data_IF_850600775682
#
_entry.id   IF_850600775682
#
_cell.length_a   1.000
_cell.length_b   1.000
_cell.length_c   1.000
_cell.angle_alpha   90.00
_cell.angle_beta   90.00
_cell.angle_gamma   90.00
#
_symmetry.space_group_name_H-M   'P 1'
#
loop_
_entity.id
_entity.type
_entity.pdbx_description
1 polymer ?
#
# COMPACT_ATOMS: atom_id res chain seq x y z
N UNK A 1 1.69 -15.04 -15.84
CA UNK A 1 3.04 -15.92 -15.97
C UNK A 1 4.09 -15.70 -14.43
N UNK A 2 3.83 -17.00 -13.77
CA UNK A 2 4.86 -16.63 -12.73
C UNK A 2 5.75 -16.54 -12.89
N UNK A 3 6.55 -15.60 -11.67
CA UNK A 3 8.17 -15.28 -11.61
C UNK A 3 8.33 -15.80 -9.95
N UNK A 4 10.14 -16.25 -10.43
CA UNK A 4 10.86 -16.40 -9.15
C UNK A 4 11.94 -15.22 -9.17
N UNK A 5 11.72 -14.24 -10.50
CA UNK A 5 12.93 -13.28 -10.39
C UNK A 5 12.07 -11.78 -10.09
N UNK A 6 12.36 -11.26 -8.99
CA UNK A 6 11.76 -10.10 -8.30
C UNK A 6 13.01 -8.85 -9.38
N UNK A 7 12.02 -7.68 -9.55
CA UNK A 7 13.00 -6.52 -10.23
C UNK A 7 14.10 -5.78 -8.67
N UNK A 8 14.89 -5.44 -8.49
CA UNK A 8 15.60 -4.69 -7.68
C UNK A 8 14.76 -3.43 -7.28
N UNK A 9 14.25 -3.20 -6.18
CA UNK A 9 13.40 -2.16 -5.85
C UNK A 9 13.93 -0.48 -6.29
N UNK A 10 15.10 -0.32 -6.09
CA UNK A 10 15.83 0.88 -6.40
C UNK A 10 15.83 1.13 -8.42
N UNK A 11 16.05 -0.20 -8.64
CA UNK A 11 15.98 0.21 -10.33
C UNK A 11 14.62 0.33 -10.51
N UNK A 12 13.77 -0.18 -10.08
CA UNK A 12 11.78 -0.03 -10.62
C UNK A 12 11.43 1.45 -9.58
N UNK A 13 12.35 2.03 -8.88
CA UNK A 13 11.78 2.66 -8.91
C UNK A 13 10.87 3.14 -7.14
N UNK A 14 10.65 1.98 -6.66
CA UNK A 14 10.52 1.82 -5.14
C UNK A 14 11.25 2.68 -4.48
N UNK A 15 11.05 3.91 -3.88
CA UNK A 15 11.36 4.59 -2.40
C UNK A 15 11.91 3.62 -1.30
N UNK A 16 12.91 4.46 -0.69
CA UNK A 16 13.51 3.39 0.42
C UNK A 16 12.55 3.58 1.88
N UNK A 17 11.79 4.64 1.30
CA UNK A 17 10.54 5.04 2.59
C UNK A 17 9.52 4.11 2.75
N UNK A 18 9.21 3.53 1.33
CA UNK A 18 8.22 2.72 0.96
C UNK A 18 8.80 1.13 1.69
N UNK A 19 10.21 0.65 1.09
CA UNK A 19 10.93 -0.35 1.75
C UNK A 19 11.21 -0.88 3.44
N UNK A 20 11.16 0.78 3.76
CA UNK A 20 11.43 0.52 5.40
C UNK A 20 10.51 0.09 5.82
N UNK A 21 8.95 -0.10 5.48
CA UNK A 21 7.97 -1.15 5.85
C UNK A 21 8.20 -1.91 6.70
N UNK A 22 9.45 -3.00 5.75
CA UNK A 22 9.59 -4.16 5.93
C UNK A 22 10.07 -4.34 7.98
N UNK A 23 10.99 -3.54 8.54
CA UNK A 23 11.35 -3.44 9.49
C UNK A 23 9.86 -3.26 10.78
N UNK A 24 8.55 -3.28 9.95
CA UNK A 24 7.66 -3.29 10.82
C UNK A 24 7.22 -4.47 12.09
N UNK A 25 6.77 -4.42 13.27
CA UNK A 25 6.71 -5.60 13.98
C UNK A 25 5.35 -6.08 13.75
N UNK A 26 3.91 -5.15 13.81
CA UNK A 26 2.61 -5.36 13.37
C UNK A 26 1.98 -3.73 13.05
N UNK A 27 0.72 -4.07 12.88
CA UNK A 27 -0.03 -3.29 11.98
C UNK A 27 -0.53 -3.54 10.61
N UNK A 28 -1.11 -2.53 10.40
CA UNK A 28 -1.86 -2.53 8.62
C UNK A 28 -0.88 -1.70 8.18
N UNK A 29 -0.50 -1.92 6.64
CA UNK A 29 0.59 -1.14 5.72
C UNK A 29 -0.23 -1.59 4.28
N UNK A 30 -1.23 -0.59 3.88
CA UNK A 30 -2.04 -0.62 2.35
C UNK A 30 -1.21 -0.18 0.91
N UNK A 31 -0.93 -1.01 0.45
CA UNK A 31 -0.58 -0.87 -0.97
C UNK A 31 -1.63 -0.18 -2.00
N UNK A 32 -2.05 1.27 -2.62
CA UNK A 32 -3.39 0.73 -3.48
C UNK A 32 -3.18 1.44 -5.23
N UNK A 33 -3.79 1.79 -5.76
CA UNK A 33 -3.95 2.39 -7.38
C UNK A 33 -4.74 1.33 -8.01
N UNK A 34 -4.76 1.90 -9.10
CA UNK A 34 -5.61 1.12 -10.12
C UNK A 34 -4.96 -0.39 -10.59
N UNK A 35 -5.56 -0.83 -11.46
CA UNK A 35 -5.26 -2.43 -11.83
C UNK A 35 -3.84 -2.26 -12.57
N UNK A 36 -2.80 -2.58 -12.62
CA UNK A 36 -1.70 -2.47 -13.62
C UNK A 36 -0.73 -1.64 -12.79
N UNK A 37 -0.84 -1.17 -11.67
CA UNK A 37 -0.33 -0.26 -11.26
C UNK A 37 1.20 -0.73 -10.35
N UNK A 38 1.68 -1.88 -10.43
CA UNK A 38 2.33 -2.11 -10.08
C UNK A 38 2.71 -2.74 -8.53
N UNK A 39 1.22 -2.72 -7.86
CA UNK A 39 1.33 -3.08 -6.28
C UNK A 39 1.50 -4.52 -5.93
N UNK A 40 1.48 -5.60 -7.18
CA UNK A 40 1.89 -6.93 -6.34
C UNK A 40 3.44 -6.52 -6.67
N UNK A 41 4.10 -6.46 -7.38
CA UNK A 41 5.05 -6.24 -7.68
C UNK A 41 5.91 -5.36 -6.20
N UNK A 42 5.28 -4.64 -5.60
CA UNK A 42 5.90 -3.26 -4.56
C UNK A 42 5.76 -4.40 -3.25
N UNK A 43 4.67 -5.34 -3.31
CA UNK A 43 4.23 -5.97 -2.03
C UNK A 43 5.66 -7.11 -2.17
N UNK A 44 5.56 -7.89 -2.98
CA UNK A 44 6.41 -8.77 -3.46
C UNK A 44 7.61 -8.73 -3.14
N UNK A 45 8.22 -6.81 -3.52
CA UNK A 45 9.74 -6.48 -2.85
C UNK A 45 9.88 -6.60 -1.21
N UNK A 46 8.65 -6.20 -0.77
CA UNK A 46 8.49 -6.09 0.76
C UNK A 46 8.42 -7.19 1.13
N UNK A 47 7.89 -8.36 0.88
CA UNK A 47 8.01 -9.72 1.25
C UNK A 47 9.69 -10.41 0.98
N UNK A 48 10.07 -10.32 -0.33
CA UNK A 48 11.24 -10.88 -0.42
C UNK A 48 12.37 -10.19 0.71
N UNK A 49 12.39 -8.92 1.09
CA UNK A 49 13.31 -8.07 1.94
C UNK A 49 13.01 -8.47 3.68
N UNK A 50 11.69 -8.91 3.69
CA UNK A 50 11.69 -9.53 5.45
C UNK A 50 12.13 -11.26 5.15
N UNK A 51 12.25 -11.65 3.86
CA UNK A 51 12.35 -13.38 3.88
C UNK A 51 13.91 -12.76 4.01
N UNK A 52 14.92 -12.05 3.70
CA UNK A 52 16.24 -12.16 3.14
C UNK A 52 16.80 -11.66 4.54
N UNK A 53 15.64 -10.71 5.45
CA UNK A 53 16.47 -9.96 6.35
C UNK A 53 16.27 -10.45 7.73
N UNK A 54 15.19 -11.04 8.09
CA UNK A 54 14.30 -11.00 9.22
C UNK A 54 14.33 -13.11 9.25
N UNK A 55 13.75 -13.84 10.66
CA UNK A 55 13.70 -14.93 11.28
C UNK A 55 11.66 -15.02 11.43
N UNK A 56 11.07 -15.28 10.52
CA UNK A 56 9.45 -14.80 10.52
C UNK A 56 8.81 -15.70 9.74
N UNK A 57 7.81 -16.19 10.28
CA UNK A 57 6.66 -16.90 9.37
C UNK A 57 5.59 -15.98 8.45
N UNK A 58 6.10 -15.69 7.14
CA UNK A 58 5.08 -15.27 6.38
C UNK A 58 4.08 -16.14 5.58
N UNK A 59 3.16 -15.74 5.71
CA UNK A 59 1.59 -16.24 4.87
C UNK A 59 1.33 -15.20 3.45
N UNK A 60 1.45 -15.90 3.01
CA UNK A 60 0.58 -14.78 1.28
C UNK A 60 -0.58 -15.55 0.94
N UNK A 61 -1.38 -14.98 0.98
CA UNK A 61 -3.06 -15.14 0.00
C UNK A 61 -3.17 -14.09 -0.76
N UNK A 62 -2.90 -15.10 -2.18
CA UNK A 62 -3.28 -14.03 -3.48
C UNK A 62 -4.33 -14.53 -4.23
N UNK A 63 -4.84 -13.78 -5.43
CA UNK A 63 -5.46 -13.76 -6.64
C UNK A 63 -5.54 -13.59 -7.48
N UNK A 64 -4.70 -14.42 -8.72
CA UNK A 64 -3.58 -15.25 -8.80
C UNK A 64 -2.38 -14.63 -8.12
N UNK A 65 -1.01 -16.48 -7.64
CA UNK A 65 0.08 -15.83 -7.34
C UNK A 65 0.70 -15.25 -8.46
N UNK A 66 1.66 -14.12 -8.09
CA UNK A 66 2.54 -13.43 -9.34
C UNK A 66 3.68 -13.91 -9.18
N UNK A 67 4.38 -13.66 -8.20
CA UNK A 67 5.76 -13.81 -7.66
C UNK A 67 5.89 -15.18 -6.70
N UNK A 68 6.94 -16.26 -7.17
CA UNK A 68 7.14 -17.17 -5.98
C UNK A 68 8.31 -16.65 -4.87
N UNK A 69 8.22 -16.84 -3.92
CA UNK A 69 9.34 -16.89 -2.82
C UNK A 69 10.04 -18.54 -1.92
N UNK A 70 11.23 -17.99 -2.47
CA UNK A 70 11.08 -19.29 -1.99
C UNK A 70 11.68 -18.99 -0.27
N UNK A 71 11.59 -20.39 0.33
CA UNK A 71 12.16 -20.07 1.73
C UNK A 71 13.97 -19.53 1.76
N UNK A 72 14.34 -18.73 2.42
CA UNK A 72 15.35 -18.40 3.30
C UNK A 72 15.51 -18.18 4.57
N UNK A 73 15.49 -17.14 5.33
CA UNK A 73 15.90 -16.59 6.44
C UNK A 73 14.54 -17.46 7.50
N UNK A 74 13.07 -16.32 6.52
CA UNK A 74 11.85 -16.67 6.93
C UNK A 74 11.42 -18.40 6.37
N UNK A 75 10.00 -18.76 6.83
CA UNK A 75 9.44 -19.66 6.14
C UNK A 75 8.01 -19.12 5.82
N UNK A 76 8.26 -19.00 4.41
CA UNK A 76 7.14 -18.58 3.09
C UNK A 76 6.26 -19.18 3.41
N UNK A 77 4.84 -19.27 3.25
CA UNK A 77 3.68 -20.01 3.11
C UNK A 77 2.68 -19.61 2.28
N UNK A 78 2.64 -19.48 1.16
CA UNK A 78 1.95 -19.00 -0.27
C UNK A 78 0.97 -20.11 -0.68
N UNK A 79 -0.57 -19.13 -0.54
CA UNK A 79 -1.55 -20.15 -0.87
C UNK A 79 -2.56 -18.95 -2.12
N UNK A 80 -2.85 -19.53 -3.05
CA UNK A 80 -3.83 -19.00 -4.43
C UNK A 80 -5.06 -19.68 -3.58
N UNK A 81 -6.06 -18.38 -4.08
CA UNK A 81 -7.56 -18.09 -3.77
C UNK A 81 -8.19 -18.95 -5.03
N UNK A 82 -9.10 -20.08 -4.72
CA UNK A 82 -9.46 -20.65 -5.41
C UNK A 82 -8.66 -22.00 -5.99
N UNK A 83 -7.98 -21.82 -5.78
CA UNK A 83 -6.56 -23.33 -5.90
C UNK A 83 -6.69 -24.19 -4.80
N UNK A 84 -5.75 -23.42 -3.43
CA UNK A 84 -5.58 -23.73 -2.23
C UNK A 84 -6.63 -23.74 -1.12
N UNK A 85 -7.12 -22.59 -1.46
CA UNK A 85 -8.07 -22.49 -0.48
C UNK A 85 -9.53 -21.52 -1.23
N UNK A 86 -10.77 -21.81 -0.54
CA UNK A 86 -12.30 -20.90 -1.54
C UNK A 86 -11.94 -19.26 -1.47
N UNK A 87 -11.52 -19.01 -0.32
CA UNK A 87 -11.64 -17.04 -0.38
C UNK A 87 -10.62 -16.66 0.48
N UNK A 88 -10.74 -15.45 0.50
CA UNK A 88 -9.40 -14.71 1.47
C UNK A 88 -10.02 -15.09 2.51
N UNK A 89 -11.51 -14.31 3.23
CA UNK A 89 -11.81 -14.63 4.42
C UNK A 89 -11.63 -15.93 5.23
N UNK A 90 -11.73 -17.14 4.49
CA UNK A 90 -11.18 -18.54 5.21
C UNK A 90 -10.32 -18.60 5.24
N UNK A 91 -9.28 -18.57 3.95
CA UNK A 91 -8.05 -18.47 4.48
C UNK A 91 -7.35 -17.61 5.52
N UNK A 92 -7.70 -16.51 5.18
CA UNK A 92 -7.21 -15.14 6.34
C UNK A 92 -7.82 -15.87 7.97
N UNK A 93 -8.42 -16.23 8.14
CA UNK A 93 -9.06 -17.29 9.62
C UNK A 93 -8.00 -18.38 9.86
N UNK A 94 -7.68 -19.33 8.61
CA UNK A 94 -6.98 -20.54 8.94
C UNK A 94 -5.27 -20.00 9.06
N UNK A 95 -5.32 -18.60 8.51
CA UNK A 95 -3.74 -18.37 8.94
C UNK A 95 -3.45 -17.62 10.19
N UNK A 96 -4.38 -17.40 10.84
CA UNK A 96 -4.26 -16.52 12.40
C UNK A 96 -3.74 -18.00 13.00
N UNK A 97 -4.19 -18.67 13.01
CA UNK A 97 -3.62 -20.50 13.69
C UNK A 97 -2.38 -21.18 13.49
N UNK A 98 -2.23 -20.33 12.10
CA UNK A 98 -0.68 -20.94 12.08
C UNK A 98 0.99 -20.31 12.62
N UNK A 99 0.99 -19.61 13.91
CA UNK A 99 1.36 -18.75 13.94
C UNK A 99 2.16 -17.38 13.34
N UNK A 100 1.65 -16.48 12.14
CA UNK A 100 1.91 -16.33 11.63
C UNK A 100 2.64 -14.57 11.98
N UNK A 101 4.19 -13.88 11.39
CA UNK A 101 4.38 -12.58 11.61
C UNK A 101 3.85 -11.75 10.56
N UNK A 102 3.71 -12.00 9.97
CA UNK A 102 3.16 -11.46 8.44
C UNK A 102 2.63 -12.10 7.38
N UNK A 103 1.39 -11.63 6.98
CA UNK A 103 0.70 -11.89 6.42
C UNK A 103 0.08 -10.85 5.13
N UNK A 104 0.57 -11.26 4.18
CA UNK A 104 0.23 -10.86 3.02
C UNK A 104 -1.96 -11.04 2.34
N UNK A 105 -2.37 -10.65 2.50
CA UNK A 105 -3.68 -10.41 1.72
C UNK A 105 -3.48 -9.60 0.73
N UNK A 106 -3.55 -10.16 -0.34
CA UNK A 106 -3.76 -9.71 -2.05
C UNK A 106 -4.76 -8.91 -1.95
N UNK A 107 -5.65 -8.95 -1.41
CA UNK A 107 -7.09 -7.43 -1.33
C UNK A 107 -8.09 -7.64 0.01
N UNK A 108 -8.45 -6.54 0.14
CA UNK A 108 -9.79 -6.68 0.74
C UNK A 108 -10.90 -5.93 -0.06
N UNK A 109 -11.87 -6.74 0.00
CA UNK A 109 -12.73 -6.31 -1.15
C UNK A 109 -14.11 -6.35 -0.15
N UNK A 110 -14.40 -6.82 1.05
CA UNK A 110 -15.63 -7.39 1.64
C UNK A 110 -15.38 -6.67 3.10
N UNK A 111 -16.48 -6.28 4.12
CA UNK A 111 -15.77 -5.57 5.53
C UNK A 111 -15.95 -6.99 6.69
N UNK A 112 -16.20 -8.49 6.13
CA UNK A 112 -15.58 -9.29 7.21
C UNK A 112 -14.58 -9.16 7.10
N UNK A 113 -13.56 -9.87 5.72
CA UNK A 113 -12.18 -9.69 5.50
C UNK A 113 -11.14 -8.32 6.18
N UNK A 114 -11.92 -7.45 5.81
CA UNK A 114 -11.03 -5.89 6.58
C UNK A 114 -11.32 -6.11 7.77
N UNK A 115 -12.10 -6.35 8.48
CA UNK A 115 -12.17 -6.62 9.63
C UNK A 115 -11.63 -7.52 10.70
N UNK A 116 -11.56 -8.50 9.58
CA UNK A 116 -10.47 -9.75 10.47
C UNK A 116 -9.22 -9.10 10.17
N UNK A 117 -8.76 -8.69 9.31
CA UNK A 117 -7.15 -8.26 9.04
C UNK A 117 -6.96 -7.17 9.98
N UNK A 118 -7.93 -6.42 10.22
CA UNK A 118 -7.87 -4.92 11.18
C UNK A 118 -7.66 -5.72 12.23
N UNK A 119 -8.67 -6.86 13.05
CA UNK A 119 -8.71 -7.57 14.61
C UNK A 119 -6.82 -8.23 14.15
N UNK A 120 -6.58 -9.21 13.30
CA UNK A 120 -5.20 -9.73 13.27
C UNK A 120 -3.59 -8.39 13.28
N UNK A 121 -4.34 -7.36 12.87
CA UNK A 121 -3.16 -6.15 13.00
C UNK A 121 -3.54 -5.10 13.94
N UNK A 122 -4.54 -5.76 14.99
CA UNK A 122 -4.27 -4.91 16.38
C UNK A 122 -3.71 -6.50 17.62
N UNK A 123 -3.84 -7.84 17.12
CA UNK A 123 -3.52 -8.33 18.04
C UNK A 123 -1.87 -9.02 17.81
N UNK A 124 -0.99 -8.82 17.13
CA UNK A 124 -0.16 -8.50 16.88
C UNK A 124 0.85 -8.90 15.70
N UNK A 125 -0.12 -8.97 14.25
CA UNK A 125 0.44 -9.80 13.00
C UNK A 125 0.73 -8.42 12.51
N UNK A 126 1.76 -8.59 11.53
CA UNK A 126 1.90 -6.92 10.36
C UNK A 126 1.36 -7.70 9.06
N UNK A 127 0.29 -7.04 8.84
CA UNK A 127 -0.86 -7.12 7.72
C UNK A 127 -0.23 -5.84 6.66
N UNK A 128 0.06 -6.80 4.86
CA UNK A 128 0.54 -5.98 3.99
C UNK A 128 -1.18 -6.68 3.22
N UNK A 129 -1.58 -5.66 2.77
CA UNK A 129 -2.82 -5.58 1.67
C UNK A 129 -3.27 -4.41 0.59
N UNK A 130 -3.77 -4.76 -0.32
CA UNK A 130 -4.17 -4.13 -1.09
C UNK A 130 -6.08 -3.51 -1.02
N UNK A 131 -5.98 -1.87 -1.95
CA UNK A 131 -7.14 -1.42 -2.47
C UNK A 131 -7.15 -0.98 -4.18
N UNK A 132 -7.98 -0.85 -4.51
CA UNK A 132 -8.21 -0.50 -6.28
C UNK A 132 -8.45 1.58 -6.04
N UNK A 133 -8.57 1.48 -4.41
CA UNK A 133 -8.59 3.44 -4.21
C UNK A 133 -7.66 3.69 -4.85
N UNK A 134 -7.32 5.28 -4.96
CA UNK A 134 -6.34 6.39 -5.82
C UNK A 134 -6.53 7.50 -4.64
N UNK A 135 -5.33 7.49 -3.82
CA UNK A 135 -5.12 8.61 -2.73
C UNK A 135 -5.46 7.61 -1.27
N UNK A 136 -4.85 8.53 -0.33
CA UNK A 136 -4.54 7.79 1.17
C UNK A 136 -6.28 7.96 1.77
N UNK A 137 -6.62 9.10 1.31
CA UNK A 137 -8.27 9.70 2.17
C UNK A 137 -8.89 8.47 1.63
N UNK A 138 -9.12 8.78 0.08
CA UNK A 138 -10.16 7.61 -0.31
C UNK A 138 -10.24 6.66 -0.17
N UNK A 139 -8.72 5.94 0.34
CA UNK A 139 -8.40 4.65 0.70
C UNK A 139 -9.38 4.36 2.11
N UNK A 140 -9.08 5.50 3.17
CA UNK A 140 -9.54 5.14 5.00
C UNK A 140 -11.12 5.43 4.15
N UNK A 141 -11.70 6.61 3.91
CA UNK A 141 -13.19 6.16 3.25
C UNK A 141 -13.45 5.26 3.13
N UNK A 142 -12.77 4.43 2.17
CA UNK A 142 -13.26 2.95 1.09
C UNK A 142 -13.53 2.05 2.19
N UNK A 143 -12.18 2.01 3.30
CA UNK A 143 -12.48 1.28 4.30
C UNK A 143 -13.75 1.50 5.53
N UNK A 144 -14.04 2.77 5.85
CA UNK A 144 -14.62 2.97 6.82
C UNK A 144 -16.40 2.74 6.19
N UNK A 145 -16.39 3.19 4.71
CA UNK A 145 -17.92 2.73 4.20
C UNK A 145 -18.13 1.58 3.55
N UNK A 146 -17.54 0.11 3.62
CA UNK A 146 -17.80 -0.87 3.46
C UNK A 146 -18.32 -1.50 4.99
N UNK A 147 -18.55 -0.47 6.11
CA UNK A 147 -19.23 -1.37 7.15
C UNK A 147 -20.61 -0.79 7.19
N UNK A 148 -21.78 -1.30 8.06
CA UNK A 148 -22.90 -0.55 8.59
C UNK A 148 -22.33 0.50 8.96
N UNK A 149 -23.43 1.72 8.51
CA UNK A 149 -23.44 3.28 9.28
C UNK A 149 -22.85 3.39 10.48
N UNK A 150 -23.89 2.34 11.58
CA UNK A 150 -23.85 2.15 13.06
C UNK A 150 -22.47 1.49 13.61
N UNK A 151 -21.52 1.34 12.81
CA UNK A 151 -20.28 0.38 13.39
C UNK A 151 -18.88 1.42 12.67
N UNK A 152 -19.49 2.52 11.60
CA UNK A 152 -17.79 3.29 10.88
C UNK A 152 -17.44 4.30 11.92
N UNK A 153 -17.88 4.64 12.98
CA UNK A 153 -17.70 5.35 14.17
C UNK A 153 -16.09 4.47 14.52
N UNK A 154 -17.29 3.39 15.27
CA UNK A 154 -15.85 2.65 16.00
C UNK A 154 -14.69 1.86 14.76
N UNK A 155 -15.37 1.49 13.42
CA UNK A 155 -14.42 1.48 12.38
C UNK A 155 -12.94 2.39 12.40
N UNK A 156 -13.40 3.68 12.48
CA UNK A 156 -12.86 4.63 12.13
C UNK A 156 -11.80 4.64 13.61
N UNK A 157 -11.84 4.06 14.86
CA UNK A 157 -10.89 4.48 15.78
C UNK A 157 -10.15 2.98 15.84
N UNK A 158 -10.76 2.00 15.47
CA UNK A 158 -9.72 0.79 15.08
C UNK A 158 -8.41 1.15 13.89
N UNK A 159 -9.00 1.60 12.72
CA UNK A 159 -7.87 1.96 11.72
C UNK A 159 -7.14 2.68 12.14
N UNK A 160 -7.52 3.62 13.33
CA UNK A 160 -6.58 4.86 13.05
C UNK A 160 -5.68 4.36 14.53
N UNK A 161 -6.12 3.16 14.75
CA UNK A 161 -5.19 2.30 15.72
C UNK A 161 -3.77 1.17 15.41
N UNK A 162 -4.41 1.14 14.02
CA UNK A 162 -3.37 -0.52 13.45
C UNK A 162 -2.92 0.01 12.35
N UNK A 163 -3.51 1.33 11.38
CA UNK A 163 -2.77 1.61 10.46
C UNK A 163 -1.76 1.82 10.46
N UNK A 164 -0.54 1.51 9.87
CA UNK A 164 0.59 2.59 9.38
C UNK A 164 1.37 3.48 8.63
N UNK A 165 0.53 2.79 7.24
CA UNK A 165 0.74 3.35 6.35
C UNK A 165 -0.19 3.15 5.19
N UNK A 166 -0.45 4.22 4.13
CA UNK A 166 -0.94 4.22 2.83
C UNK A 166 -0.43 4.58 1.89
N UNK A 167 0.63 3.73 0.92
CA UNK A 167 1.22 4.10 -0.38
C UNK A 167 -0.26 3.73 -1.76
N UNK A 168 -0.06 5.06 -2.04
CA UNK A 168 -1.21 4.62 -3.02
C UNK A 168 0.10 4.70 -4.18
N UNK A 169 0.25 4.27 -5.76
CA UNK A 169 0.22 3.68 -6.78
C UNK A 169 0.15 4.16 -7.72
N UNK A 170 0.51 4.61 -8.69
CA UNK A 170 0.43 4.84 -10.41
C UNK A 170 1.62 4.91 -10.94
N UNK A 171 1.24 3.83 -12.30
CA UNK A 171 2.67 3.64 -13.19
C UNK A 171 2.16 5.04 -14.42
N UNK A 172 3.40 5.39 -14.85
CA UNK A 172 3.11 6.77 -15.93
C UNK A 172 4.35 6.25 -17.05
N UNK A 173 3.98 6.47 -18.23
CA UNK A 173 4.88 6.50 -18.82
C UNK A 173 6.08 7.60 -18.47
N UNK A 174 6.68 6.86 -19.64
CA UNK A 174 8.34 7.79 -19.37
C UNK A 174 8.24 8.29 -20.92
N UNK A 175 9.48 9.54 -20.91
CA UNK A 175 9.91 9.85 -22.36
C UNK A 175 10.60 9.03 -23.48
N UNK A 176 11.47 7.54 -22.69
CA UNK A 176 12.02 6.72 -23.62
C UNK A 176 11.06 5.39 -23.79
N UNK A 177 9.40 5.35 -23.79
CA UNK A 177 8.85 4.61 -23.94
C UNK A 177 8.32 3.45 -23.30
N UNK A 178 8.85 3.16 -21.36
CA UNK A 178 8.73 2.65 -20.22
C UNK A 178 7.64 2.71 -19.49
N UNK A 179 7.70 2.03 -18.29
CA UNK A 179 6.99 2.98 -17.42
C UNK A 179 7.94 2.92 -16.01
N UNK A 180 7.39 4.22 -15.20
CA UNK A 180 7.85 4.56 -14.17
C UNK A 180 7.21 4.95 -13.01
N UNK A 181 7.10 3.87 -11.46
CA UNK A 181 5.90 4.47 -10.50
C UNK A 181 6.04 5.85 -10.13
N UNK A 182 4.64 6.25 -9.67
CA UNK A 182 4.33 7.75 -8.82
C UNK A 182 4.31 6.99 -7.74
N UNK A 183 4.14 7.77 -6.50
CA UNK A 183 3.84 7.20 -4.93
C UNK A 183 3.29 8.57 -4.24
N UNK A 184 2.05 8.28 -3.69
CA UNK A 184 1.78 9.14 -2.82
C UNK A 184 2.18 8.36 -1.24
N UNK A 185 2.73 8.70 -0.63
CA UNK A 185 2.81 7.58 0.95
C UNK A 185 2.36 8.85 2.36
N UNK A 186 1.35 8.25 2.91
CA UNK A 186 0.89 8.70 3.75
C UNK A 186 1.26 7.53 5.13
N UNK A 187 2.46 8.38 6.01
CA UNK A 187 2.28 7.36 7.36
C UNK A 187 1.95 7.90 8.57
N UNK A 188 1.23 7.21 9.32
CA UNK A 188 0.17 7.60 10.51
C UNK A 188 0.94 8.18 11.53
N UNK A 189 0.99 9.43 11.35
CA UNK A 189 1.16 10.65 12.65
C UNK A 189 -0.07 10.43 13.53
N UNK A 190 -0.10 10.94 15.12
CA UNK A 190 -0.94 11.59 16.06
C UNK A 190 -1.50 12.33 15.42
N UNK A 191 -1.43 13.37 14.31
CA UNK A 191 -2.06 14.53 13.74
C UNK A 191 -3.09 13.16 12.56
N UNK A 192 -2.78 12.96 11.81
CA UNK A 192 -3.84 12.22 10.88
C UNK A 192 -4.68 10.46 11.75
N UNK A 193 -4.03 10.25 12.80
CA UNK A 193 -4.63 9.23 13.51
C UNK A 193 -5.91 10.03 14.47
N UNK A 194 -6.34 11.07 14.50
CA UNK A 194 -6.63 11.96 15.15
C UNK A 194 -8.30 12.51 13.95
N UNK A 195 -7.58 12.85 12.93
CA UNK A 195 -8.23 13.03 11.49
C UNK A 195 -9.24 12.11 11.33
N UNK A 196 -8.65 10.68 11.35
CA UNK A 196 -9.34 9.42 11.37
C UNK A 196 -10.18 9.37 12.03
N UNK A 197 -10.60 9.88 13.14
CA UNK A 197 -11.35 9.24 14.47
C UNK A 197 -12.10 10.42 14.42
N UNK A 198 -11.82 11.40 13.94
CA UNK A 198 -12.99 12.85 13.86
C UNK A 198 -13.56 12.26 12.15
N UNK A 199 -13.45 11.71 11.57
CA UNK A 199 -14.20 11.26 10.06
C UNK A 199 -13.90 13.24 8.97
N UNK A 200 -12.61 13.11 9.56
CA UNK A 200 -12.20 14.65 8.71
C UNK A 200 -11.22 14.32 7.97
N UNK A 201 -11.10 13.08 7.05
CA UNK A 201 -10.51 12.30 6.24
C UNK A 201 -10.10 13.33 4.68
N UNK A 202 -11.01 14.41 4.28
CA UNK A 202 -10.91 15.39 3.31
C UNK A 202 -9.30 16.44 3.47
N UNK A 203 -8.80 16.17 4.90
CA UNK A 203 -7.67 17.27 5.49
C UNK A 203 -6.74 16.58 5.24
N UNK A 204 -6.37 15.50 5.29
CA UNK A 204 -5.52 14.28 4.76
C UNK A 204 -4.60 14.50 4.31
N UNK A 205 -4.76 14.90 2.19
CA UNK A 205 -4.23 15.26 1.71
C UNK A 205 -3.55 16.43 2.02
N UNK A 206 -3.92 17.82 2.61
CA UNK A 206 -3.35 18.59 2.98
C UNK A 206 -2.31 18.42 3.69
N UNK A 207 -2.24 17.67 4.75
CA UNK A 207 -1.34 17.19 5.93
C UNK A 207 -0.31 16.49 4.96
N UNK A 208 -0.17 15.83 3.73
CA UNK A 208 0.77 14.94 3.53
C UNK A 208 1.60 15.52 2.56
N UNK A 209 0.71 16.73 2.03
CA UNK A 209 1.35 18.23 1.19
C UNK A 209 2.01 18.92 2.00
N UNK A 210 1.95 19.40 3.39
CA UNK A 210 2.80 20.33 3.74
C UNK A 210 3.67 19.48 5.06
N UNK A 211 3.60 17.97 5.10
CA UNK A 211 4.13 17.35 5.78
C UNK A 211 5.77 17.62 5.38
N UNK A 212 6.51 17.75 6.53
CA UNK A 212 7.85 17.90 6.97
C UNK A 212 8.69 16.65 7.34
N UNK A 213 7.78 15.32 7.47
CA UNK A 213 8.28 13.78 7.62
C UNK A 213 8.54 13.47 6.26
N UNK A 214 10.28 13.30 6.52
CA UNK A 214 10.57 12.35 5.25
C UNK A 214 10.03 11.39 4.27
N UNK A 215 8.88 10.63 5.15
CA UNK A 215 8.81 9.39 4.80
C UNK A 215 7.14 9.71 4.33
N UNK A 216 6.70 10.39 4.27
CA UNK A 216 5.37 11.37 3.41
C UNK A 216 5.84 11.77 2.01
N UNK A 217 5.12 11.42 1.23
CA UNK A 217 5.06 12.17 -0.49
C UNK A 217 3.45 12.23 -0.51
N UNK A 218 3.28 13.79 -1.48
CA UNK A 218 2.31 13.72 -1.83
C UNK A 218 2.71 12.92 -3.48
N UNK A 219 1.20 12.55 -3.81
CA UNK A 219 1.86 12.17 -5.35
C UNK A 219 1.71 12.69 -6.58
N UNK A 220 1.66 14.96 -6.18
CA UNK A 220 1.79 15.81 -7.28
C UNK A 220 3.47 16.27 -7.23
N UNK A 221 4.24 16.37 -5.64
CA UNK A 221 5.50 15.84 -5.40
C UNK A 221 6.35 14.98 -6.04
N UNK A 222 5.53 14.31 -6.38
CA UNK A 222 6.36 12.56 -6.80
C UNK A 222 6.20 13.07 -8.44
N UNK A 223 5.14 13.30 -9.09
CA UNK A 223 4.70 13.12 -10.09
C UNK A 223 5.88 14.44 -10.91
N UNK A 224 5.96 15.66 -10.50
CA UNK A 224 6.77 16.89 -10.15
C UNK A 224 8.70 16.65 -10.42
N UNK A 225 8.68 15.73 -9.12
CA UNK A 225 10.22 15.18 -9.25
C UNK A 225 10.61 14.19 -10.81
N UNK A 226 9.35 13.54 -11.15
CA UNK A 226 9.56 12.56 -12.27
C UNK A 226 9.70 13.78 -13.62
N UNK A 227 9.31 14.60 -13.80
CA UNK A 227 9.26 15.90 -14.95
C UNK A 227 10.57 16.52 -14.33
N UNK A 228 11.35 16.79 -13.38
CA UNK A 228 12.17 17.51 -12.99
C UNK A 228 14.14 17.12 -13.60
N UNK A 229 13.46 15.29 -13.66
CA UNK A 229 14.53 14.72 -14.10
C UNK A 229 14.40 14.53 -14.92
N UNK A 230 13.30 14.71 -16.49
CA UNK A 230 12.86 14.30 -17.56
C UNK A 230 12.74 12.81 -17.76
N UNK A 231 12.11 12.12 -17.20
CA UNK A 231 12.27 10.98 -17.18
C UNK A 231 10.56 10.73 -17.32
N UNK A 232 9.40 11.82 -17.18
CA UNK A 232 8.04 12.36 -17.86
C UNK A 232 8.08 13.27 -18.83
N UNK A 233 7.19 13.62 -19.08
CA UNK A 233 6.99 15.05 -20.46
C UNK A 233 6.17 16.06 -19.59
N UNK A 234 5.93 17.24 -19.93
CA UNK A 234 4.90 17.85 -19.56
C UNK A 234 3.55 17.41 -19.18
N UNK A 235 3.11 16.99 -20.59
CA UNK A 235 1.75 16.38 -21.03
C UNK A 235 1.78 15.27 -19.70
N UNK A 236 2.44 14.27 -19.68
CA UNK A 236 2.15 13.33 -18.77
C UNK A 236 2.03 13.75 -17.31
N UNK A 237 2.79 14.94 -17.18
CA UNK A 237 2.45 14.86 -15.47
C UNK A 237 1.57 16.07 -15.67
N UNK A 238 1.10 16.89 -16.41
CA UNK A 238 -0.34 17.17 -16.25
C UNK A 238 -1.46 16.21 -16.41
N UNK A 239 -1.68 15.74 -16.82
CA UNK A 239 -2.45 14.49 -17.21
C UNK A 239 -2.85 13.51 -16.01
N UNK A 240 -1.75 13.11 -15.28
CA UNK A 240 -1.77 12.40 -13.78
C UNK A 240 -1.75 12.99 -12.60
N UNK A 241 -1.74 14.49 -12.83
CA UNK A 241 -1.48 15.43 -11.46
C UNK A 241 -3.01 14.93 -10.37
N UNK A 242 -3.14 15.37 -9.75
CA UNK A 242 -4.24 15.22 -8.33
C UNK A 242 -4.87 16.89 -8.90
N UNK A 243 -4.39 17.70 -8.92
CA UNK A 243 -3.94 19.10 -9.07
C UNK A 243 -3.61 19.34 -9.91
N UNK A 244 -4.28 19.98 -11.16
CA UNK A 244 -3.89 19.93 -12.54
C UNK A 244 -3.23 21.33 -12.36
N UNK A 245 -4.01 22.56 -12.10
CA UNK A 245 -3.97 23.94 -12.18
C UNK A 245 -2.72 24.25 -10.98
N UNK A 246 -2.59 23.57 -9.84
CA UNK A 246 -0.99 23.53 -8.82
C UNK A 246 -0.09 23.07 -10.27
N UNK A 247 -0.11 22.24 -10.25
CA UNK A 247 1.11 21.25 -11.44
C UNK A 247 1.19 22.26 -12.46
N UNK A 248 0.19 23.07 -13.15
CA UNK A 248 0.37 23.65 -14.55
C UNK A 248 1.25 25.02 -14.06
N UNK A 249 1.37 25.27 -12.70
CA UNK A 249 1.78 26.78 -12.25
C UNK A 249 2.78 26.40 -12.06
N UNK A 250 2.95 25.09 -11.62
CA UNK A 250 4.94 24.52 -11.13
C UNK A 250 5.25 24.26 -12.57
N UNK A 251 4.91 24.02 -13.48
CA UNK A 251 5.75 23.31 -14.59
C UNK A 251 5.78 24.88 -15.58
N UNK A 252 5.21 26.04 -15.37
CA UNK A 252 5.25 27.23 -15.90
C UNK A 252 6.10 27.93 -15.45
N UNK A 253 6.20 27.81 -14.18
CA UNK A 253 7.79 28.76 -13.34
C UNK A 253 9.43 28.33 -13.50
N UNK A 254 9.45 27.38 -14.20
CA UNK A 254 10.53 26.72 -14.63
C UNK A 254 10.56 26.80 -16.33
#
# INVERSE_FOLDING_TARGET
>A
MITFELPEPNEIGIPDSVMSFYNLSKGLVLVTGPAGSGKSTTLACLVDKINHSMEKHIITLEDPLEYLHRHDRCIVSQREICTDTENYLTALRASLRQSPDVILLGEMRDYETINTAMTAAETGHLIFSTLHTIGAANTIDRIIDAFPAAQQHQVAVQLSMVLHAVVSQRLLPTTDGKMVPAFEIMVLTPAIRNIIREGKTHQIDGMIYTSTNENMLAMDTSIFRLYQKGIIDKKTALANASNPEMMSKKLGAI
#
